data_IF_244761351782
#
_entry.id   IF_244761351782
#
_cell.length_a   1.000
_cell.length_b   1.000
_cell.length_c   1.000
_cell.angle_alpha   90.00
_cell.angle_beta   90.00
_cell.angle_gamma   90.00
#
_symmetry.space_group_name_H-M   'P 1'
#
loop_
_entity.id
_entity.type
_entity.pdbx_description
1 polymer ?
#
# COMPACT_ATOMS: atom_id res chain seq x y z
N UNK A 1 1.98 10.29 10.60
CA UNK A 1 0.52 10.15 11.10
C UNK A 1 -0.08 11.46 10.29
N UNK A 2 -1.15 10.72 10.30
CA UNK A 2 -2.49 11.45 9.70
C UNK A 2 -3.52 12.38 10.83
N UNK A 3 -2.93 13.64 10.99
CA UNK A 3 -3.31 14.94 11.59
C UNK A 3 -4.78 14.96 12.51
N UNK A 4 -6.08 13.67 11.50
CA UNK A 4 -7.13 13.78 11.78
C UNK A 4 -7.30 12.74 13.51
N UNK A 5 -6.41 11.64 13.23
CA UNK A 5 -6.72 10.45 14.00
C UNK A 5 -5.82 11.02 15.56
N UNK A 6 -5.08 11.57 15.56
CA UNK A 6 -4.13 12.35 16.31
C UNK A 6 -4.74 13.31 17.44
N UNK A 7 -5.85 13.80 16.50
CA UNK A 7 -6.41 15.05 17.29
C UNK A 7 -7.61 13.91 18.54
N UNK A 8 -7.75 12.84 18.03
CA UNK A 8 -8.68 12.00 18.92
C UNK A 8 -8.06 11.42 20.00
N UNK A 9 -6.89 11.41 20.30
CA UNK A 9 -6.66 10.40 20.99
C UNK A 9 -6.18 9.08 21.02
N UNK A 10 -6.43 8.25 22.11
CA UNK A 10 -6.59 7.02 22.25
C UNK A 10 -7.76 6.62 21.55
N UNK A 11 -8.68 7.05 21.33
CA UNK A 11 -10.22 6.70 20.25
C UNK A 11 -9.77 6.21 19.49
N UNK A 12 -9.06 7.77 18.84
CA UNK A 12 -8.48 8.01 17.63
C UNK A 12 -7.36 6.66 16.63
N UNK A 13 -6.58 6.01 17.63
CA UNK A 13 -5.86 5.40 17.54
C UNK A 13 -6.64 4.04 17.42
N UNK A 14 -7.45 3.32 18.23
CA UNK A 14 -8.53 2.33 18.39
C UNK A 14 -9.59 2.02 16.47
N UNK A 15 -9.71 3.19 16.73
CA UNK A 15 -10.39 4.00 15.27
C UNK A 15 -9.92 3.19 14.35
N UNK A 16 -8.61 4.34 14.33
CA UNK A 16 -7.53 3.66 13.39
C UNK A 16 -7.13 2.48 13.00
N UNK A 17 -6.61 1.39 14.07
CA UNK A 17 -6.49 0.28 13.71
C UNK A 17 -7.71 -0.69 13.32
N UNK A 18 -8.63 -0.20 13.21
CA UNK A 18 -9.95 -1.26 13.33
C UNK A 18 -10.27 -0.98 11.54
N UNK A 19 -10.12 0.25 10.96
CA UNK A 19 -10.00 1.17 9.87
C UNK A 19 -9.00 -0.29 8.88
N UNK A 20 -7.59 0.00 9.49
CA UNK A 20 -6.46 -0.40 8.65
C UNK A 20 -7.11 -2.42 8.79
N UNK A 21 -8.01 -2.90 9.77
CA UNK A 21 -8.11 -4.26 10.26
C UNK A 21 -7.30 -5.05 10.79
N UNK A 22 -6.47 -4.45 11.41
CA UNK A 22 -4.88 -4.86 12.10
C UNK A 22 -5.53 -5.48 13.62
N UNK A 23 -6.85 -5.19 13.96
CA UNK A 23 -7.24 -5.14 15.48
C UNK A 23 -8.12 -6.55 15.66
N UNK A 24 -9.08 -6.61 14.26
CA UNK A 24 -10.50 -7.79 14.23
C UNK A 24 -9.72 -8.84 13.29
N UNK A 25 -8.97 -8.30 12.08
CA UNK A 25 -8.76 -9.70 11.04
C UNK A 25 -7.58 -9.95 11.17
N UNK A 26 -6.58 -8.88 11.71
CA UNK A 26 -5.06 -9.06 11.76
C UNK A 26 -4.48 -8.88 10.14
N UNK A 27 -5.75 -8.41 9.18
CA UNK A 27 -4.72 -7.97 7.59
C UNK A 27 -5.51 -6.99 7.13
N UNK A 28 -4.92 -6.14 5.76
CA UNK A 28 -5.92 -5.18 5.57
C UNK A 28 -7.12 -5.28 5.28
N UNK A 29 -7.94 -4.53 6.00
CA UNK A 29 -9.56 -4.37 5.51
C UNK A 29 -10.32 -3.83 4.17
N UNK A 30 -9.11 -2.60 3.79
CA UNK A 30 -9.85 -2.16 2.17
C UNK A 30 -9.67 -3.24 1.13
N UNK A 31 -8.92 -4.11 1.14
CA UNK A 31 -8.84 -5.05 -0.14
C UNK A 31 -10.01 -6.16 0.04
N UNK A 32 -9.71 -6.23 1.32
CA UNK A 32 -11.33 -6.79 1.51
C UNK A 32 -11.98 -6.43 1.33
N UNK A 33 -12.60 -5.76 2.00
CA UNK A 33 -13.88 -4.77 1.21
C UNK A 33 -14.18 -4.86 -0.30
N UNK A 34 -13.51 -4.12 -0.88
CA UNK A 34 -13.37 -3.92 -2.65
C UNK A 34 -13.82 -5.11 -3.17
N UNK A 35 -13.86 -6.35 -2.66
CA UNK A 35 -14.23 -7.66 -3.74
C UNK A 35 -15.88 -7.68 -3.60
N UNK A 36 -16.63 -6.60 -2.51
CA UNK A 36 -17.95 -6.92 -2.74
C UNK A 36 -18.46 -5.85 -3.36
N UNK A 37 -18.19 -4.18 -4.01
CA UNK A 37 -18.33 -3.53 -4.74
C UNK A 37 -18.43 -4.55 -6.09
N UNK A 38 -16.85 -4.57 -6.50
CA UNK A 38 -17.02 -5.14 -7.56
C UNK A 38 -17.81 -6.55 -8.03
N UNK A 39 -17.81 -7.22 -7.41
CA UNK A 39 -18.85 -8.56 -7.18
C UNK A 39 -20.38 -8.31 -7.47
N UNK A 40 -20.59 -7.07 -6.33
CA UNK A 40 -22.47 -6.65 -6.67
C UNK A 40 -22.47 -5.85 -7.96
N UNK A 41 -21.84 -4.91 -8.35
CA UNK A 41 -22.04 -4.70 -9.57
C UNK A 41 -21.56 -4.95 -10.57
N UNK A 42 -20.74 -6.10 -11.01
CA UNK A 42 -20.66 -7.22 -12.18
C UNK A 42 -22.03 -7.97 -12.06
N UNK A 43 -22.28 -8.16 -10.60
CA UNK A 43 -23.89 -8.89 -10.73
C UNK A 43 -24.83 -8.07 -11.34
N UNK A 44 -25.15 -7.21 -10.79
CA UNK A 44 -25.80 -5.81 -10.77
C UNK A 44 -25.77 -5.53 -12.38
N UNK A 45 -24.79 -5.40 -13.41
CA UNK A 45 -25.02 -5.35 -14.47
C UNK A 45 -25.47 -6.54 -15.51
N UNK A 46 -25.06 -7.44 -15.21
CA UNK A 46 -25.27 -8.70 -15.66
C UNK A 46 -27.38 -8.61 -15.55
N UNK A 47 -27.87 -8.84 -14.51
CA UNK A 47 -28.88 -8.56 -13.71
C UNK A 47 -29.99 -7.58 -14.99
N UNK A 48 -29.31 -6.32 -15.00
CA UNK A 48 -29.92 -5.35 -16.22
C UNK A 48 -30.57 -5.52 -16.74
N UNK A 49 -29.26 -6.22 -17.84
CA UNK A 49 -29.03 -6.29 -19.81
C UNK A 49 -29.60 -7.42 -19.47
N UNK A 50 -30.00 -8.85 -18.36
CA UNK A 50 -31.14 -9.98 -19.11
C UNK A 50 -32.28 -9.25 -18.96
N UNK A 51 -32.42 -8.22 -17.51
CA UNK A 51 -33.77 -7.56 -17.43
C UNK A 51 -34.72 -7.05 -19.40
N UNK A 52 -33.30 -6.26 -19.41
CA UNK A 52 -33.41 -5.43 -21.28
C UNK A 52 -33.86 -6.21 -21.98
N UNK A 53 -32.67 -7.51 -21.83
CA UNK A 53 -32.95 -8.42 -23.68
C UNK A 53 -33.71 -9.58 -23.13
N UNK A 54 -33.84 -9.96 -21.97
CA UNK A 54 -34.93 -11.41 -22.44
C UNK A 54 -36.21 -10.75 -21.65
N UNK A 55 -36.21 -10.14 -20.69
CA UNK A 55 -37.61 -10.08 -19.40
C UNK A 55 -37.15 -10.52 -18.00
N UNK A 56 -36.46 -11.91 -18.30
CA UNK A 56 -36.83 -13.21 -17.46
C UNK A 56 -36.12 -12.63 -16.35
N UNK A 57 -35.64 -11.92 -16.11
CA UNK A 57 -34.97 -11.10 -14.68
C UNK A 57 -35.50 -9.42 -14.10
N UNK A 58 -36.25 -9.49 -12.68
CA UNK A 58 -36.73 -8.28 -12.52
C UNK A 58 -35.94 -7.93 -12.14
N UNK A 59 -36.09 -6.38 -12.30
CA UNK A 59 -35.53 -4.94 -12.69
C UNK A 59 -34.85 -4.74 -11.38
N UNK A 60 -35.26 -4.95 -10.03
CA UNK A 60 -34.90 -4.96 -8.86
C UNK A 60 -33.47 -5.93 -8.74
N UNK A 61 -33.47 -7.38 -9.34
CA UNK A 61 -31.95 -7.43 -9.31
C UNK A 61 -30.88 -6.91 -9.50
N UNK A 62 -30.87 -5.47 -10.62
CA UNK A 62 -29.50 -5.12 -10.76
C UNK A 62 -29.47 -3.85 -10.05
N UNK A 63 -31.05 -3.52 -9.52
CA UNK A 63 -31.05 -2.36 -8.28
C UNK A 63 -30.41 -2.91 -7.12
N UNK A 64 -30.78 -4.08 -6.19
CA UNK A 64 -30.02 -4.64 -5.33
C UNK A 64 -28.43 -4.74 -5.61
N UNK A 65 -27.77 -5.41 -6.52
CA UNK A 65 -26.91 -4.98 -6.95
C UNK A 65 -26.23 -3.87 -7.04
N UNK A 66 -26.55 -2.83 -7.56
CA UNK A 66 -26.26 -1.28 -7.74
C UNK A 66 -26.19 -0.64 -5.92
N UNK A 67 -27.45 -1.22 -5.34
CA UNK A 67 -27.40 -0.58 -3.89
C UNK A 67 -26.52 -0.92 -2.76
N UNK A 68 -25.97 -2.18 -3.38
CA UNK A 68 -25.02 -2.99 -2.50
C UNK A 68 -23.69 -2.66 -2.48
N UNK A 69 -23.09 -2.65 -3.93
CA UNK A 69 -22.55 -1.98 -4.86
C UNK A 69 -21.89 -0.56 -3.77
N UNK A 70 -22.80 0.39 -4.14
CA UNK A 70 -22.19 1.83 -3.71
C UNK A 70 -22.49 1.71 -1.95
N UNK A 71 -23.14 1.05 -1.73
CA UNK A 71 -22.70 0.71 0.34
C UNK A 71 -21.35 0.29 0.82
N UNK A 72 -21.10 -0.94 0.17
CA UNK A 72 -19.18 -1.42 0.59
C UNK A 72 -18.33 -0.44 -0.14
N UNK A 73 -18.40 0.36 -1.28
CA UNK A 73 -17.83 1.18 -2.10
C UNK A 73 -17.57 2.37 -1.00
N UNK A 74 -18.32 2.64 -0.66
CA UNK A 74 -18.03 3.92 0.76
C UNK A 74 -17.58 3.30 1.71
N UNK A 75 -17.67 1.88 2.01
CA UNK A 75 -16.99 1.71 3.12
C UNK A 75 -15.48 1.55 2.73
N UNK A 76 -15.25 0.85 1.75
CA UNK A 76 -13.78 0.82 1.06
C UNK A 76 -13.53 1.78 0.71
N UNK A 77 -13.91 3.24 0.69
CA UNK A 77 -13.48 4.40 0.50
C UNK A 77 -13.03 5.18 1.87
N UNK A 78 -13.79 4.75 2.99
CA UNK A 78 -13.46 5.29 4.46
C UNK A 78 -12.16 4.25 4.77
N UNK A 79 -11.60 2.93 4.56
CA UNK A 79 -10.95 2.07 4.86
C UNK A 79 -9.69 3.00 4.46
N UNK A 80 -9.88 2.69 2.67
CA UNK A 80 -8.68 3.12 1.51
C UNK A 80 -8.02 5.01 1.78
N UNK A 81 -8.82 5.94 2.41
CA UNK A 81 -8.03 6.83 2.71
C UNK A 81 -7.56 6.79 4.05
N UNK A 82 -7.73 5.88 4.71
CA UNK A 82 -6.57 5.42 5.67
C UNK A 82 -5.42 5.00 5.31
N UNK A 83 -5.30 4.26 4.52
CA UNK A 83 -4.24 3.47 3.80
C UNK A 83 -3.33 4.54 3.40
N UNK A 84 -4.07 5.16 2.48
CA UNK A 84 -3.76 6.29 1.58
C UNK A 84 -2.82 7.11 2.33
N UNK A 85 -3.35 7.71 3.50
CA UNK A 85 -2.50 8.50 4.69
C UNK A 85 -1.26 8.00 5.00
N UNK A 86 -1.04 6.84 5.26
CA UNK A 86 0.50 6.17 5.48
C UNK A 86 1.51 5.45 4.59
N UNK A 87 1.00 5.71 2.89
CA UNK A 87 1.41 5.34 1.76
C UNK A 87 2.40 6.58 1.35
N UNK A 88 3.23 6.41 1.18
CA UNK A 88 4.48 7.33 0.77
C UNK A 88 5.29 7.15 -0.30
N UNK A 89 6.19 8.15 -0.92
CA UNK A 89 7.34 8.09 -1.84
C UNK A 89 6.14 7.50 -3.48
N UNK A 90 6.85 6.70 -3.89
CA UNK A 90 6.50 6.29 -5.52
C UNK A 90 4.71 5.36 -4.94
N UNK A 91 4.55 4.99 -4.68
CA UNK A 91 3.02 4.29 -4.37
C UNK A 91 1.69 5.38 -3.97
N UNK A 92 2.27 6.82 -3.49
CA UNK A 92 1.40 7.78 -3.38
C UNK A 92 0.36 8.20 -4.09
N UNK A 93 1.09 8.48 -5.61
CA UNK A 93 0.64 9.33 -6.92
C UNK A 93 -0.84 8.45 -7.07
N UNK A 94 -0.26 7.03 -7.44
CA UNK A 94 -1.06 6.15 -7.88
C UNK A 94 -2.19 5.71 -7.13
N UNK A 95 -1.96 5.78 -5.69
CA UNK A 95 -3.03 6.20 -4.72
C UNK A 95 -4.04 6.97 -4.99
N UNK A 96 -3.68 7.90 -5.55
CA UNK A 96 -4.28 9.12 -5.26
C UNK A 96 -5.11 9.27 -6.95
N UNK A 97 -4.30 8.42 -7.68
CA UNK A 97 -5.15 8.45 -9.04
C UNK A 97 -6.21 7.43 -9.02
N UNK A 98 -5.87 6.47 -8.00
CA UNK A 98 -6.73 5.12 -7.76
C UNK A 98 -8.00 5.61 -7.21
N UNK A 99 -8.05 6.58 -5.94
CA UNK A 99 -9.09 6.49 -5.04
C UNK A 99 -9.76 7.81 -5.81
N UNK A 100 -9.16 8.59 -6.91
CA UNK A 100 -9.84 9.98 -7.62
C UNK A 100 -11.04 9.14 -8.38
N UNK A 101 -10.45 8.13 -9.36
CA UNK A 101 -10.86 7.15 -10.45
C UNK A 101 -11.97 6.43 -9.71
N UNK A 102 -12.07 5.62 -8.26
CA UNK A 102 -13.10 4.97 -7.88
C UNK A 102 -14.13 5.72 -7.13
N UNK A 103 -13.65 7.08 -6.67
CA UNK A 103 -14.59 8.82 -6.14
C UNK A 103 -15.58 8.90 -7.29
N UNK A 104 -14.95 8.72 -8.81
CA UNK A 104 -16.00 9.00 -9.99
C UNK A 104 -16.89 8.01 -10.03
N UNK A 105 -16.57 6.42 -9.95
CA UNK A 105 -17.40 5.59 -10.26
C UNK A 105 -18.57 5.79 -8.95
N UNK A 106 -18.00 6.11 -7.97
CA UNK A 106 -19.39 5.81 -7.09
C UNK A 106 -20.01 7.25 -7.62
N UNK A 107 -19.71 8.31 -7.81
CA UNK A 107 -20.82 9.20 -8.13
C UNK A 107 -21.54 8.65 -9.18
N UNK A 108 -21.13 8.46 -10.25
CA UNK A 108 -21.58 7.95 -11.60
C UNK A 108 -22.92 6.87 -10.90
N UNK A 109 -22.47 5.71 -10.36
CA UNK A 109 -23.10 4.84 -9.55
C UNK A 109 -24.65 5.38 -8.66
N UNK A 110 -24.02 6.32 -7.94
CA UNK A 110 -25.34 7.18 -7.50
C UNK A 110 -26.07 8.29 -8.10
N UNK A 111 -25.70 8.94 -9.48
CA UNK A 111 -26.57 9.16 -10.50
C UNK A 111 -27.45 8.09 -11.40
N UNK A 112 -26.76 6.69 -11.24
CA UNK A 112 -27.67 6.32 -11.70
C UNK A 112 -28.80 5.68 -11.16
N UNK A 113 -28.50 5.42 -9.64
CA UNK A 113 -29.33 4.71 -8.86
C UNK A 113 -30.40 5.68 -8.69
N UNK A 114 -29.91 7.57 -8.92
CA UNK A 114 -30.90 8.00 -8.55
C UNK A 114 -31.84 8.27 -9.87
N UNK A 115 -31.25 8.51 -10.95
CA UNK A 115 -32.17 8.28 -12.19
C UNK A 115 -33.13 7.33 -11.89
N UNK A 116 -33.08 5.63 -11.86
CA UNK A 116 -33.95 4.90 -11.29
C UNK A 116 -34.86 5.42 -10.51
N UNK A 117 -34.74 5.24 -9.37
CA UNK A 117 -35.58 5.98 -8.47
C UNK A 117 -36.54 6.87 -8.90
N UNK A 118 -36.08 8.18 -9.34
CA UNK A 118 -36.93 9.13 -9.96
C UNK A 118 -37.32 9.74 -11.05
N UNK A 119 -36.56 8.68 -12.15
CA UNK A 119 -37.12 9.08 -13.78
C UNK A 119 -37.20 7.86 -13.98
N UNK A 120 -37.98 7.04 -13.69
CA UNK A 120 -38.14 5.45 -14.58
C UNK A 120 -38.21 5.57 -16.12
N UNK A 121 -38.60 6.75 -16.52
CA UNK A 121 -38.77 6.56 -18.02
C UNK A 121 -36.70 6.67 -18.80
N UNK A 122 -35.94 7.13 -17.80
CA UNK A 122 -34.76 6.88 -18.29
C UNK A 122 -34.07 6.02 -17.19
N UNK A 123 -34.68 4.45 -17.17
CA UNK A 123 -34.20 3.24 -17.06
C UNK A 123 -32.98 2.63 -17.28
N UNK A 124 -32.97 2.84 -18.80
CA UNK A 124 -32.34 2.00 -20.18
C UNK A 124 -31.16 3.47 -19.67
N UNK A 125 -30.89 4.18 -19.94
CA UNK A 125 -30.00 5.60 -19.77
C UNK A 125 -29.13 5.05 -18.84
N UNK A 126 -30.15 5.11 -17.10
CA UNK A 126 -28.97 4.59 -15.93
C UNK A 126 -28.32 3.15 -15.78
N UNK A 127 -28.77 2.51 -16.66
CA UNK A 127 -27.95 1.45 -16.68
C UNK A 127 -27.09 1.29 -17.92
N UNK A 128 -27.33 1.48 -18.69
CA UNK A 128 -26.08 2.24 -19.92
C UNK A 128 -25.38 2.95 -18.89
N UNK A 129 -25.25 4.21 -17.78
CA UNK A 129 -24.35 5.16 -17.35
C UNK A 129 -23.59 3.89 -16.07
N UNK A 130 -24.50 2.92 -15.62
CA UNK A 130 -23.78 1.88 -14.89
C UNK A 130 -22.98 1.06 -15.00
N UNK A 131 -22.75 0.69 -16.22
CA UNK A 131 -22.27 -0.15 -17.15
C UNK A 131 -20.96 0.37 -17.44
N UNK A 132 -20.98 1.70 -17.66
CA UNK A 132 -20.28 2.58 -18.27
C UNK A 132 -19.22 3.04 -17.10
N UNK A 133 -19.69 2.83 -15.72
CA UNK A 133 -18.94 3.37 -13.97
C UNK A 133 -18.13 2.18 -14.07
N UNK A 134 -19.16 0.94 -13.92
CA UNK A 134 -18.40 -0.70 -13.66
C UNK A 134 -17.39 -0.86 -14.62
N UNK A 135 -17.58 -0.90 -15.64
CA UNK A 135 -16.07 -0.79 -16.83
C UNK A 135 -15.17 -0.07 -16.36
N UNK A 136 -14.95 1.46 -15.92
CA UNK A 136 -14.32 2.30 -15.26
C UNK A 136 -14.08 1.47 -13.64
N UNK A 137 -14.37 0.76 -12.84
CA UNK A 137 -14.14 -0.08 -11.82
C UNK A 137 -13.14 -0.84 -12.14
N UNK A 138 -13.40 -1.49 -12.87
CA UNK A 138 -12.62 -2.82 -13.54
C UNK A 138 -11.19 -1.83 -13.57
N UNK A 139 -11.00 -1.48 -14.47
CA UNK A 139 -9.35 -0.49 -14.83
C UNK A 139 -9.11 -0.09 -13.61
N UNK A 140 -10.08 0.83 -12.63
CA UNK A 140 -9.89 1.06 -11.52
C UNK A 140 -9.33 0.03 -10.58
N UNK A 141 -9.90 -0.84 -10.30
CA UNK A 141 -9.58 -2.31 -9.79
C UNK A 141 -8.09 -3.04 -9.89
N UNK A 142 -7.94 -2.93 -11.63
CA UNK A 142 -6.33 -3.29 -11.91
C UNK A 142 -5.29 -2.05 -11.32
N UNK A 143 -5.42 -0.57 -11.37
CA UNK A 143 -4.85 0.10 -10.78
C UNK A 143 -4.25 -0.10 -9.41
N UNK A 144 -5.61 -0.83 -8.49
CA UNK A 144 -5.78 -1.09 -7.29
C UNK A 144 -4.67 -1.92 -6.60
N UNK A 145 -5.01 -3.36 -7.49
CA UNK A 145 -4.01 -4.30 -7.65
C UNK A 145 -2.78 -4.19 -7.84
N UNK A 146 -2.17 -3.06 -8.75
CA UNK A 146 -0.99 -2.73 -8.67
C UNK A 146 0.09 -2.13 -7.99
N UNK A 147 -0.64 -1.43 -6.83
CA UNK A 147 -0.18 -0.67 -5.94
C UNK A 147 0.05 -2.38 -4.68
N UNK A 148 -1.30 -2.94 -4.26
CA UNK A 148 -0.67 -3.79 -3.30
C UNK A 148 0.22 -4.76 -3.83
N UNK A 149 0.56 -5.77 -5.35
CA UNK A 149 1.47 -6.66 -5.23
C UNK A 149 2.67 -5.63 -6.13
N UNK A 150 2.61 -5.42 -7.20
CA UNK A 150 3.58 -3.76 -7.68
C UNK A 150 4.35 -3.25 -7.00
N UNK A 151 4.01 -2.73 -5.95
CA UNK A 151 4.35 -1.78 -5.67
C UNK A 151 4.29 -1.80 -3.87
N UNK A 152 3.96 -3.12 -2.85
CA UNK A 152 3.79 -3.72 -2.05
C UNK A 152 3.36 -2.68 -0.97
N UNK A 153 2.20 -1.32 -1.66
CA UNK A 153 1.30 -0.79 -0.74
C UNK A 153 0.94 -1.65 0.47
N UNK A 154 1.30 -1.37 1.73
CA UNK A 154 0.14 -2.39 2.94
C UNK A 154 0.23 -3.59 2.76
N UNK A 155 1.44 -4.23 2.42
CA UNK A 155 1.98 -5.54 2.97
C UNK A 155 3.43 -5.51 4.09
N UNK A 156 2.93 -6.78 4.32
CA UNK A 156 4.53 -6.67 5.41
C UNK A 156 5.70 -7.01 3.99
N UNK A 157 6.77 -6.01 5.01
CA UNK A 157 7.92 -5.70 4.25
C UNK A 157 9.43 -6.63 5.02
N UNK A 158 9.15 -6.65 6.57
CA UNK A 158 9.98 -7.10 6.97
C UNK A 158 10.35 -8.35 6.94
N UNK A 159 9.72 -9.28 6.43
CA UNK A 159 10.02 -10.62 5.94
C UNK A 159 11.10 -11.08 4.48
N UNK A 160 11.03 -9.39 4.37
CA UNK A 160 12.25 -9.27 3.13
C UNK A 160 13.84 -9.56 3.43
N UNK A 161 13.65 -9.24 4.74
CA UNK A 161 15.45 -9.57 5.56
C UNK A 161 15.66 -10.98 5.96
N UNK A 162 15.87 -11.77 5.40
CA UNK A 162 16.27 -13.31 5.85
C UNK A 162 17.44 -13.11 6.27
N UNK A 163 17.69 -14.02 7.61
CA UNK A 163 19.01 -14.07 7.97
C UNK A 163 20.06 -13.97 7.15
N UNK A 164 21.51 -13.11 7.41
CA UNK A 164 22.36 -13.45 7.24
C UNK A 164 22.52 -12.71 5.95
N UNK A 165 21.68 -12.50 5.31
CA UNK A 165 21.31 -11.90 3.67
C UNK A 165 21.42 -10.44 4.00
N UNK A 166 22.27 -9.71 3.19
CA UNK A 166 22.42 -7.89 3.40
C UNK A 166 21.39 -7.59 2.08
N UNK A 167 20.38 -6.38 1.96
CA UNK A 167 19.96 -6.22 1.09
C UNK A 167 20.17 -4.41 1.64
N UNK A 168 20.16 -3.98 -0.38
CA UNK A 168 20.04 -2.17 0.19
C UNK A 168 18.96 -2.04 -0.22
N UNK A 169 18.17 -1.20 0.31
CA UNK A 169 16.77 -0.07 0.08
C UNK A 169 17.18 1.47 0.31
N UNK A 170 16.21 1.70 -0.10
CA UNK A 170 16.57 3.20 0.02
C UNK A 170 15.18 3.76 1.20
N UNK A 171 15.85 4.89 1.93
CA UNK A 171 15.28 5.33 2.95
C UNK A 171 15.09 6.78 2.77
N UNK A 172 14.01 7.40 2.41
CA UNK A 172 13.89 9.07 1.92
C UNK A 172 15.22 9.34 1.27
N UNK A 173 15.51 8.75 0.35
CA UNK A 173 16.77 9.17 -0.58
C UNK A 173 17.98 8.38 -0.14
N UNK A 174 17.95 8.37 1.27
CA UNK A 174 19.45 7.94 2.22
C UNK A 174 19.21 6.14 1.63
N UNK A 175 20.48 5.74 0.43
CA UNK A 175 20.56 4.39 0.28
C UNK A 175 21.26 3.83 1.71
N UNK A 176 20.12 2.75 2.13
CA UNK A 176 21.03 1.77 3.21
C UNK A 176 20.93 0.92 3.21
N UNK A 177 21.71 -0.08 3.99
CA UNK A 177 21.93 -1.56 3.59
C UNK A 177 21.81 -2.10 5.03
N UNK A 178 20.82 -3.26 4.81
CA UNK A 178 19.89 -3.53 5.74
C UNK A 178 20.64 -5.47 6.37
N UNK A 179 20.98 -5.51 7.08
CA UNK A 179 20.65 -7.70 7.33
C UNK A 179 20.11 -7.94 8.86
N UNK A 180 19.71 -9.00 9.08
CA UNK A 180 19.31 -9.71 9.96
C UNK A 180 20.26 -10.72 10.65
N UNK A 181 20.24 -10.56 11.60
CA UNK A 181 21.32 -11.42 12.11
C UNK A 181 21.04 -11.68 13.80
N UNK A 182 20.77 -12.99 14.59
CA UNK A 182 20.01 -13.16 15.56
C UNK A 182 19.21 -13.07 15.65
N UNK A 183 18.30 -12.64 14.56
CA UNK A 183 16.72 -12.43 14.95
C UNK A 183 16.42 -10.47 15.17
N UNK A 184 17.93 -9.73 15.25
CA UNK A 184 17.54 -8.27 15.27
C UNK A 184 17.98 -8.04 13.64
N UNK A 185 17.23 -6.79 13.70
CA UNK A 185 18.33 -6.12 12.39
C UNK A 185 18.82 -4.95 12.34
N UNK A 186 19.91 -4.89 11.78
CA UNK A 186 21.35 -4.03 11.84
C UNK A 186 21.10 -3.03 10.33
N UNK A 187 21.25 -1.96 10.46
CA UNK A 187 21.25 -1.26 9.59
C UNK A 187 22.71 -0.07 9.39
N UNK A 188 23.56 0.21 8.34
CA UNK A 188 24.05 1.23 7.94
C UNK A 188 24.09 1.65 6.54
N UNK A 189 24.60 3.18 5.62
CA UNK A 189 24.74 3.25 4.94
C UNK A 189 24.93 2.56 3.71
N UNK A 190 24.67 2.49 2.83
CA UNK A 190 24.91 1.35 1.65
C UNK A 190 26.14 1.82 1.29
N UNK A 191 26.56 2.95 1.19
CA UNK A 191 27.14 3.30 -0.34
C UNK A 191 28.56 3.34 0.32
N UNK A 192 29.87 2.94 0.08
CA UNK A 192 31.00 3.12 1.00
C UNK A 192 32.07 4.32 0.80
N UNK A 193 32.23 4.51 2.29
CA UNK A 193 32.33 6.39 2.34
C UNK A 193 34.01 6.17 1.67
N UNK A 194 34.63 5.33 1.27
CA UNK A 194 35.95 5.40 0.81
C UNK A 194 35.66 5.84 -0.29
N UNK A 195 34.93 5.61 -1.68
CA UNK A 195 35.03 5.70 -3.33
C UNK A 195 33.73 5.42 -3.80
N UNK A 196 32.24 5.60 -2.59
CA UNK A 196 31.29 5.25 -3.11
C UNK A 196 30.87 3.58 -3.26
N UNK A 197 31.68 2.63 -3.15
CA UNK A 197 31.26 1.12 -3.85
C UNK A 197 29.72 0.53 -2.80
N UNK A 198 29.40 -0.39 -3.75
CA UNK A 198 27.91 -0.83 -3.05
C UNK A 198 28.42 -2.12 -2.43
N UNK A 199 27.42 -1.53 -0.59
CA UNK A 199 28.11 -2.77 0.31
C UNK A 199 27.45 -3.81 0.10
N UNK A 200 26.03 -3.48 -0.27
CA UNK A 200 25.22 -4.53 -0.61
C UNK A 200 26.13 -5.97 -1.36
N UNK A 201 26.74 -5.52 -2.53
CA UNK A 201 27.54 -6.72 -3.41
C UNK A 201 28.78 -6.74 -2.71
N UNK A 202 29.02 -6.79 -1.66
CA UNK A 202 30.37 -7.21 -1.16
C UNK A 202 30.29 -8.53 -0.33
N UNK A 203 31.17 -8.71 0.73
CA UNK A 203 31.16 -10.13 1.01
C UNK A 203 31.30 -9.55 2.61
N UNK A 204 30.06 -10.60 2.99
CA UNK A 204 30.17 -10.45 4.80
C UNK A 204 30.68 -11.47 5.20
N UNK A 205 31.49 -11.49 6.10
CA UNK A 205 31.82 -12.23 7.16
C UNK A 205 31.60 -12.09 8.44
N UNK A 206 30.78 -12.62 9.78
CA UNK A 206 30.29 -12.32 10.48
C UNK A 206 29.79 -11.14 10.89
N UNK A 207 30.32 -9.79 11.32
CA UNK A 207 29.54 -8.62 11.05
C UNK A 207 30.58 -7.79 10.43
N UNK A 208 31.56 -8.14 9.73
CA UNK A 208 32.10 -7.47 8.79
C UNK A 208 31.55 -7.56 7.07
N UNK A 209 31.10 -6.56 6.82
CA UNK A 209 30.95 -6.20 5.52
C UNK A 209 32.26 -5.95 4.60
N UNK A 210 33.03 -6.14 3.71
CA UNK A 210 34.26 -6.10 2.74
C UNK A 210 33.62 -5.12 1.78
N UNK A 211 33.48 -4.00 1.41
CA UNK A 211 33.13 -3.50 -0.05
C UNK A 211 33.68 -4.04 -1.19
N UNK A 212 33.08 -4.83 -2.49
CA UNK A 212 33.70 -5.29 -3.75
C UNK A 212 34.86 -4.26 -4.09
N UNK A 213 34.91 -3.06 -4.23
CA UNK A 213 35.71 -2.09 -5.08
C UNK A 213 37.42 -2.54 -4.57
N UNK A 214 36.93 -1.77 -3.60
CA UNK A 214 38.63 -1.69 -3.06
C UNK A 214 38.77 -2.10 -1.22
N UNK A 215 37.92 -2.94 -1.19
CA UNK A 215 38.24 -4.27 -0.18
C UNK A 215 38.19 -3.16 1.40
N UNK A 216 38.05 -2.10 1.29
CA UNK A 216 37.37 -1.03 2.62
C UNK A 216 36.47 -2.14 3.33
N UNK A 217 36.48 -2.51 4.90
CA UNK A 217 35.76 -3.12 5.83
C UNK A 217 35.02 -2.29 6.63
N UNK A 218 33.92 -2.80 7.09
CA UNK A 218 33.07 -2.33 8.18
C UNK A 218 32.24 -2.92 8.64
N UNK A 219 32.42 -2.91 10.49
CA UNK A 219 30.99 -3.41 11.33
C UNK A 219 29.94 -3.30 11.28
N UNK A 220 28.55 -3.96 10.51
CA UNK A 220 27.44 -3.71 11.00
C UNK A 220 26.71 -3.42 11.99
N UNK A 221 27.17 -3.46 12.71
CA UNK A 221 26.27 -3.43 14.29
C UNK A 221 26.71 -1.18 14.35
N UNK A 222 27.59 -0.93 14.47
CA UNK A 222 27.70 0.56 14.75
C UNK A 222 28.90 1.54 13.24
N UNK A 223 28.76 0.63 12.18
CA UNK A 223 29.26 1.13 10.96
C UNK A 223 31.05 1.31 10.63
N UNK A 224 31.78 0.96 12.06
CA UNK A 224 32.79 1.33 12.04
C UNK A 224 34.26 0.97 10.90
N UNK A 225 34.62 1.82 10.35
CA UNK A 225 35.90 1.11 9.95
C UNK A 225 36.91 0.22 10.15
N UNK A 226 36.74 -1.11 10.03
CA UNK A 226 37.86 -1.90 10.63
C UNK A 226 38.80 -2.12 9.82
N UNK A 227 38.75 -2.39 8.12
CA UNK A 227 40.06 -2.23 7.59
C UNK A 227 39.99 -1.11 6.28
N UNK A 228 40.69 -0.54 5.88
CA UNK A 228 40.98 0.61 4.60
C UNK A 228 41.20 -0.43 3.67
N UNK A 229 40.91 0.59 2.17
CA UNK A 229 41.54 2.21 2.17
C UNK A 229 40.21 3.10 2.78
N UNK A 230 39.28 2.80 3.70
CA UNK A 230 38.19 3.95 4.28
C UNK A 230 38.85 4.63 5.67
N UNK A 231 38.47 5.60 5.46
CA UNK A 231 39.31 7.09 6.87
C UNK A 231 37.69 6.94 7.64
N UNK A 232 36.76 7.05 6.86
CA UNK A 232 35.58 7.26 7.75
C UNK A 232 34.51 5.95 7.83
N UNK A 233 33.92 6.06 9.25
CA UNK A 233 33.05 4.85 9.39
C UNK A 233 31.90 5.35 8.30
N UNK A 234 30.83 4.52 8.43
CA UNK A 234 29.83 4.70 7.51
C UNK A 234 28.75 4.70 8.40
N UNK A 235 27.64 5.90 8.23
CA UNK A 235 26.66 6.31 9.41
C UNK A 235 26.02 4.69 9.36
N UNK A 236 25.67 4.81 10.67
CA UNK A 236 25.12 3.94 11.28
C UNK A 236 23.40 4.12 11.83
N UNK A 237 22.71 3.08 11.51
CA UNK A 237 21.07 3.46 11.57
C UNK A 237 20.59 2.50 12.53
N UNK A 238 20.02 4.05 13.77
CA UNK A 238 18.45 2.78 14.36
C UNK A 238 17.58 1.97 13.47
N UNK A 239 17.35 1.03 13.55
CA UNK A 239 16.23 0.01 13.44
C UNK A 239 15.35 -0.40 14.10
N UNK A 240 13.96 -0.45 13.80
CA UNK A 240 12.66 -0.50 14.44
C UNK A 240 11.72 -1.47 13.42
N UNK A 241 11.64 -2.71 13.74
CA UNK A 241 10.05 -3.28 13.17
C UNK A 241 8.99 -2.69 13.89
N UNK A 242 7.86 -2.59 13.23
CA UNK A 242 6.52 -2.02 13.63
C UNK A 242 5.35 -2.22 12.35
N UNK A 243 4.77 -3.16 12.79
CA UNK A 243 3.29 -3.45 12.11
C UNK A 243 4.07 -4.06 10.54
N UNK A 244 5.37 -4.68 10.60
CA UNK A 244 5.41 -5.05 9.19
C UNK A 244 6.25 -4.18 8.42
N UNK A 245 6.40 -2.91 9.37
CA UNK A 245 7.74 -1.86 8.53
C UNK A 245 8.41 -2.20 8.96
N UNK A 246 9.97 -1.79 8.20
CA UNK A 246 10.91 -1.78 8.63
C UNK A 246 11.22 0.27 8.94
N UNK A 247 11.42 0.30 10.31
CA UNK A 247 11.46 1.86 9.94
C UNK A 247 13.12 1.99 10.24
N UNK A 248 13.76 3.00 9.95
CA UNK A 248 15.19 3.30 10.17
C UNK A 248 15.11 4.62 10.40
N UNK A 249 16.61 5.42 11.31
CA UNK A 249 16.82 6.79 11.76
C UNK A 249 17.88 6.29 12.08
N UNK A 250 18.80 7.67 11.39
CA UNK A 250 20.70 7.88 11.73
C UNK A 250 20.42 7.93 13.06
N UNK A 251 21.65 7.42 13.62
CA UNK A 251 21.72 7.31 15.01
C UNK A 251 22.91 8.74 15.47
N UNK A 252 23.61 9.23 14.27
CA UNK A 252 23.51 10.31 14.41
C UNK A 252 23.50 11.62 13.43
N UNK A 253 23.31 13.11 13.70
CA UNK A 253 23.21 13.63 12.41
C UNK A 253 24.16 13.20 11.59
N UNK A 254 24.22 13.70 10.28
CA UNK A 254 25.87 13.48 9.44
C UNK A 254 26.55 14.65 9.85
N UNK A 255 27.36 14.54 9.69
CA UNK A 255 28.33 15.98 9.81
C UNK A 255 28.68 16.26 8.67
#
# INVERSE_FOLDING_TARGET
MGAFYDSLGAPGKSLKDLMHGTTVLGHPLHPAITDLPIGAWSVGVLADWLFVTTGRVPAVAGDLGLAIGVAAAIVAAMTGYTDHHETVGHGRRAATVHGLTMTVVVVIELVSMGMRLWAPDMRTGAIVLATGAWLLAVVGGYVGGHLTFAMGTVVNHSEDFPEGEMRRVEAEGLPVVIMRREGLLHAIGAVCSHAGGPLQEGKLEGEVVTCPWHYSRFRFGDGKVVGGPATFDQPPLLVRERGGAVEVKLAHPLR
#
